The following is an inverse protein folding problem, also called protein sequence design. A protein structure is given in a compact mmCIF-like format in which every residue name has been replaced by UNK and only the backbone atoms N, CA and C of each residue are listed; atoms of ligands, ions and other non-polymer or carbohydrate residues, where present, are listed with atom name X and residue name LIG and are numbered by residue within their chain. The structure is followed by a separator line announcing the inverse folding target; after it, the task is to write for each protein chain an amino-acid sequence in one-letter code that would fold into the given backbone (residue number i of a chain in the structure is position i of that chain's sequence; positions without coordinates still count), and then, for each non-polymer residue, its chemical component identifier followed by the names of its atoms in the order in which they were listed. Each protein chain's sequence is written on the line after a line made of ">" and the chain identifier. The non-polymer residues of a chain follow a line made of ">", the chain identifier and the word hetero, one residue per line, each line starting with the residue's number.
data_IF_123373318396
#
_entry.id   IF_123373318396
#
_cell.length_a   1.000
_cell.length_b   1.000
_cell.length_c   1.000
_cell.angle_alpha   90.00
_cell.angle_beta   90.00
_cell.angle_gamma   90.00
#
_symmetry.space_group_name_H-M   'P 1'
#
loop_
_entity.id
_entity.type
_entity.pdbx_description
1 polymer ?
#
# COMPACT_ATOMS: atom_id res chain seq x y z
N UNK A 1 9.52 15.60 29.86
CA UNK A 1 9.54 16.59 28.92
C UNK A 1 10.87 16.22 28.19
N UNK A 2 10.22 15.87 26.97
CA UNK A 2 10.85 15.99 25.88
C UNK A 2 11.71 17.00 25.84
N UNK A 3 13.14 16.80 25.33
CA UNK A 3 13.56 17.78 25.23
C UNK A 3 13.39 18.81 23.73
N UNK A 4 13.70 20.05 23.75
CA UNK A 4 13.98 20.72 22.09
C UNK A 4 14.54 19.96 20.92
N UNK A 5 15.58 18.88 21.37
CA UNK A 5 16.50 18.63 20.14
C UNK A 5 15.23 16.75 20.29
N UNK A 6 14.74 16.48 20.78
CA UNK A 6 13.95 15.82 20.28
C UNK A 6 12.82 15.60 19.96
N UNK A 7 12.02 17.07 20.02
CA UNK A 7 11.01 17.32 19.20
C UNK A 7 11.62 17.37 17.70
N UNK A 8 12.81 18.47 17.69
CA UNK A 8 13.43 18.34 16.51
C UNK A 8 13.65 17.16 15.71
N UNK A 9 14.28 16.00 15.70
CA UNK A 9 14.15 14.82 15.65
C UNK A 9 13.40 14.70 15.24
N UNK A 10 12.04 14.19 15.81
CA UNK A 10 10.67 13.76 15.67
C UNK A 10 10.13 14.27 14.31
N UNK A 11 10.46 15.63 14.33
CA UNK A 11 10.19 16.19 12.96
C UNK A 11 10.90 16.39 11.79
N UNK A 12 12.09 16.12 11.74
CA UNK A 12 13.39 15.24 10.82
C UNK A 12 13.01 14.14 10.03
N UNK A 13 12.21 13.24 11.12
CA UNK A 13 12.34 11.82 10.79
C UNK A 13 10.68 11.96 10.34
N UNK A 14 9.75 12.57 10.72
CA UNK A 14 8.66 13.02 9.74
C UNK A 14 8.98 13.11 8.26
N UNK A 15 9.94 14.77 8.11
CA UNK A 15 9.75 15.22 6.98
C UNK A 15 10.69 14.23 5.99
N UNK A 16 11.67 13.65 6.61
CA UNK A 16 12.30 12.26 5.42
C UNK A 16 11.74 11.09 5.06
N UNK A 17 10.35 10.87 6.65
CA UNK A 17 9.41 9.44 5.96
C UNK A 17 8.88 9.76 5.14
N UNK A 18 7.83 11.27 4.94
CA UNK A 18 7.35 11.85 3.53
C UNK A 18 8.15 11.92 2.67
N UNK A 19 9.44 12.59 2.37
CA UNK A 19 10.36 12.20 1.14
C UNK A 19 10.24 11.06 0.67
N UNK A 20 10.55 10.38 1.53
CA UNK A 20 11.11 8.83 1.28
C UNK A 20 9.75 7.86 0.80
N UNK A 21 8.72 8.46 0.95
CA UNK A 21 7.63 7.60 0.81
C UNK A 21 7.09 6.68 -0.36
N UNK A 22 7.76 7.80 -1.44
CA UNK A 22 7.57 7.52 -3.03
C UNK A 22 9.11 7.24 -3.62
N UNK A 23 9.92 7.12 -2.99
CA UNK A 23 11.56 6.75 -3.52
C UNK A 23 11.59 5.14 -3.98
N UNK A 24 11.03 4.46 -3.61
CA UNK A 24 10.72 2.98 -3.82
C UNK A 24 9.62 2.89 -4.88
N UNK A 25 9.33 3.75 -5.45
CA UNK A 25 8.65 4.13 -6.90
C UNK A 25 8.55 4.71 -7.70
N UNK A 26 10.01 5.15 -7.57
CA UNK A 26 10.66 6.04 -8.16
C UNK A 26 11.46 5.68 -9.04
N UNK A 27 11.90 4.50 -9.15
CA UNK A 27 12.99 3.53 -9.61
C UNK A 27 12.50 2.45 -10.50
N UNK A 28 12.11 2.75 -11.82
CA UNK A 28 12.52 1.56 -12.82
C UNK A 28 11.07 0.23 -13.16
N UNK A 29 10.13 0.94 -13.46
CA UNK A 29 9.24 0.22 -14.56
C UNK A 29 8.25 0.84 -15.75
N UNK A 30 8.54 0.91 -16.99
CA UNK A 30 7.69 1.92 -17.83
C UNK A 30 5.66 1.89 -17.36
N UNK A 31 5.40 2.70 -17.65
CA UNK A 31 3.81 2.88 -16.82
C UNK A 31 2.91 1.89 -17.43
N UNK A 32 2.55 1.33 -18.23
CA UNK A 32 1.59 0.04 -18.66
C UNK A 32 2.59 -1.05 -17.23
N UNK A 33 3.52 -1.41 -16.84
CA UNK A 33 4.06 -2.69 -16.07
C UNK A 33 3.07 -2.40 -15.01
N UNK A 34 2.66 -1.30 -14.09
CA UNK A 34 2.35 -1.22 -12.87
C UNK A 34 0.61 -0.95 -13.54
N UNK A 35 -0.15 -1.17 -14.15
CA UNK A 35 -1.10 -1.12 -14.56
C UNK A 35 -1.60 -2.66 -14.47
N UNK A 36 -0.92 -3.51 -15.53
CA UNK A 36 -1.22 -4.78 -15.43
C UNK A 36 -0.81 -5.57 -14.44
N UNK A 37 0.42 -5.28 -13.17
CA UNK A 37 0.31 -5.65 -11.59
C UNK A 37 -1.27 -5.62 -11.48
N UNK A 38 -1.43 -4.03 -11.34
CA UNK A 38 -2.57 -3.60 -11.17
C UNK A 38 -3.85 -4.35 -10.76
N UNK A 39 -3.98 -4.44 -12.34
CA UNK A 39 -5.15 -5.13 -12.94
C UNK A 39 -4.97 -7.07 -12.38
N UNK A 40 -4.41 -7.84 -12.63
CA UNK A 40 -4.11 -8.57 -11.93
C UNK A 40 -4.05 -8.90 -10.39
N UNK A 41 -3.75 -8.08 -9.46
CA UNK A 41 -4.00 -7.78 -7.95
C UNK A 41 -5.67 -7.92 -7.72
N UNK A 42 -6.46 -7.20 -8.99
CA UNK A 42 -7.69 -6.77 -8.43
C UNK A 42 -8.10 -7.79 -9.35
N UNK A 43 -7.75 -8.53 -10.30
CA UNK A 43 -9.14 -9.94 -10.05
C UNK A 43 -8.84 -10.62 -9.13
N UNK A 44 -7.51 -10.83 -8.51
CA UNK A 44 -7.46 -11.52 -6.91
C UNK A 44 -8.07 -11.38 -5.83
N UNK A 45 -7.96 -10.33 -5.86
CA UNK A 45 -8.79 -9.28 -4.84
C UNK A 45 -10.57 -9.89 -4.95
N UNK A 46 -11.12 -9.53 -6.15
CA UNK A 46 -12.50 -9.99 -6.39
C UNK A 46 -12.65 -11.73 -6.20
N UNK A 47 -11.70 -12.71 -6.75
CA UNK A 47 -11.90 -13.82 -6.72
C UNK A 47 -12.23 -14.71 -5.16
N UNK A 48 -11.00 -13.39 -4.51
CA UNK A 48 -10.68 -14.07 -2.80
C UNK A 48 -12.44 -13.59 -1.73
N UNK A 49 -12.32 -12.36 -2.61
CA UNK A 49 -13.60 -11.91 -2.10
C UNK A 49 -15.25 -12.26 -2.23
N UNK A 50 -15.00 -12.88 -3.36
CA UNK A 50 -16.45 -13.54 -3.49
C UNK A 50 -16.11 -15.51 -3.16
N UNK A 51 -15.24 -15.40 -2.30
CA UNK A 51 -14.98 -16.75 -1.73
C UNK A 51 -15.66 -16.06 0.03
N UNK A 52 -15.44 -15.11 -0.02
CA UNK A 52 -16.49 -14.17 1.69
C UNK A 52 -15.22 -14.18 2.32
N UNK A 53 -13.64 -14.04 1.42
CA UNK A 53 -12.35 -13.53 2.82
C UNK A 53 -12.90 -13.01 3.08
N UNK A 54 -11.75 -12.06 4.28
CA UNK A 54 -11.55 -10.97 4.65
C UNK A 54 -10.97 -10.36 4.25
N UNK A 55 -10.60 -8.87 4.20
CA UNK A 55 -9.58 -7.84 3.38
C UNK A 55 -8.12 -8.21 4.00
N UNK A 56 -7.81 -9.17 5.40
CA UNK A 56 -7.06 -9.30 6.10
C UNK A 56 -6.33 -10.84 5.53
N UNK A 57 -6.72 -11.40 5.55
CA UNK A 57 -6.68 -12.77 5.13
C UNK A 57 -6.38 -12.96 3.02
N UNK A 58 -7.14 -12.00 2.83
CA UNK A 58 -6.62 -11.77 1.22
C UNK A 58 -5.12 -11.07 1.01
N UNK A 59 -5.67 -10.08 2.01
CA UNK A 59 -3.52 -9.73 2.25
C UNK A 59 -2.49 -10.64 2.22
N UNK A 60 -2.78 -11.02 3.16
CA UNK A 60 -1.92 -12.29 3.32
C UNK A 60 -2.04 -13.60 2.37
N UNK A 61 -2.84 -13.63 2.11
CA UNK A 61 -2.85 -14.85 0.33
C UNK A 61 -2.29 -14.19 -0.34
N UNK A 62 -2.17 -12.35 -0.94
CA UNK A 62 -1.77 -12.27 -2.26
C UNK A 62 -0.51 -11.79 -1.65
N UNK A 63 0.45 -11.92 -0.48
CA UNK A 63 1.08 -10.76 -0.12
C UNK A 63 1.77 -9.71 -0.09
N UNK A 64 0.61 -8.82 0.12
CA UNK A 64 0.26 -7.26 0.11
C UNK A 64 -0.70 -6.58 1.42
N UNK A 65 -0.17 -5.30 1.54
CA UNK A 65 -0.80 -4.44 2.76
C UNK A 65 -2.85 -4.65 2.83
N UNK A 66 -2.99 -4.86 4.00
CA UNK A 66 -4.58 -4.77 4.15
C UNK A 66 -5.08 -3.64 3.64
N UNK A 67 -4.34 -1.89 3.53
CA UNK A 67 -4.69 -1.02 3.00
C UNK A 67 -4.44 -1.00 1.89
N UNK A 68 -3.67 -1.97 1.00
CA UNK A 68 -3.82 -2.04 -0.15
C UNK A 68 -4.98 -3.06 -0.83
N UNK A 69 -5.54 -3.59 -0.10
CA UNK A 69 -7.05 -4.78 -0.47
C UNK A 69 -7.74 -3.76 -0.37
N UNK A 70 -8.09 -2.78 1.07
CA UNK A 70 -9.35 -1.72 0.88
C UNK A 70 -9.07 -1.21 -0.13
N UNK A 71 -8.01 -0.55 -0.14
CA UNK A 71 -8.19 0.33 -1.92
C UNK A 71 -8.91 -0.09 -3.15
N UNK A 72 -8.45 -1.64 -3.46
CA UNK A 72 -8.91 -2.26 -4.71
C UNK A 72 -10.35 -2.39 -4.22
N UNK A 73 -10.78 -3.24 -3.18
CA UNK A 73 -11.93 -3.26 -2.88
C UNK A 73 -13.48 -2.19 -3.12
N UNK A 74 -12.65 -0.66 -2.27
CA UNK A 74 -13.64 0.34 -2.90
C UNK A 74 -13.70 0.54 -4.22
N UNK A 75 -12.35 0.70 -4.62
CA UNK A 75 -12.26 0.90 -6.75
C UNK A 75 -13.42 -0.05 -7.12
N UNK A 76 -13.15 -1.20 -6.77
CA UNK A 76 -13.53 -2.16 -7.63
C UNK A 76 -15.65 -2.77 -7.39
N UNK A 77 -15.77 -1.81 -6.19
CA UNK A 77 -16.90 -1.46 -5.74
C UNK A 77 -17.52 -2.88 -5.22
N UNK A 78 -16.95 -3.53 -4.29
CA UNK A 78 -16.73 -5.21 -3.71
C UNK A 78 -17.22 -5.12 -2.13
#
# INVERSE_FOLDING_TARGET
>A
MTGPQEAALAEAVRKAKAATRNVGRVILQPAHVYDDIRADRDAQVRALKGEGLSPIAIARKIGCSPPTVREAIRRLAL
#
